data_IF_837401687545
#
_entry.id   IF_837401687545
#
_cell.length_a   1.000
_cell.length_b   1.000
_cell.length_c   1.000
_cell.angle_alpha   90.00
_cell.angle_beta   90.00
_cell.angle_gamma   90.00
#
_symmetry.space_group_name_H-M   'P 1'
#
loop_
_entity.id
_entity.type
_entity.pdbx_description
1 polymer ?
#
# COMPACT_ATOMS: atom_id res chain seq x y z
N UNK A 1 21.87 5.21 -22.43
CA UNK A 1 20.75 4.82 -23.10
C UNK A 1 21.27 4.60 -24.50
N UNK A 2 21.23 3.20 -25.16
CA UNK A 2 21.38 3.33 -26.58
C UNK A 2 19.93 3.62 -26.96
N UNK A 3 18.81 3.93 -27.30
CA UNK A 3 18.54 3.91 -28.33
C UNK A 3 18.29 3.79 -29.50
N UNK A 4 17.67 2.57 -30.15
CA UNK A 4 17.65 1.67 -31.13
C UNK A 4 16.56 2.47 -31.92
N UNK A 5 16.33 1.98 -32.89
CA UNK A 5 15.76 2.88 -34.48
C UNK A 5 14.87 1.95 -35.54
N UNK A 6 13.84 2.03 -36.19
CA UNK A 6 13.43 0.98 -36.83
C UNK A 6 12.94 2.08 -38.13
N UNK A 7 12.51 1.56 -39.14
CA UNK A 7 12.22 2.45 -40.21
C UNK A 7 10.67 2.06 -40.84
N UNK A 8 9.81 2.77 -40.52
CA UNK A 8 8.66 2.91 -40.58
C UNK A 8 8.21 3.69 -42.54
N UNK A 9 7.60 3.23 -43.31
CA UNK A 9 7.95 3.82 -44.75
C UNK A 9 9.33 4.41 -44.89
N UNK A 10 9.12 5.66 -45.02
CA UNK A 10 10.05 6.97 -45.30
C UNK A 10 10.91 7.72 -43.81
N UNK A 11 10.40 7.16 -42.79
CA UNK A 11 10.91 7.79 -41.51
C UNK A 11 11.53 6.73 -40.37
N UNK A 12 12.43 6.86 -39.87
CA UNK A 12 13.23 6.16 -38.71
C UNK A 12 12.75 6.61 -37.44
N UNK A 13 11.96 5.66 -36.84
CA UNK A 13 11.18 5.88 -35.56
C UNK A 13 12.32 5.54 -34.16
N UNK A 14 12.45 6.14 -33.50
CA UNK A 14 12.75 5.41 -32.23
C UNK A 14 12.12 4.65 -31.33
N UNK A 15 12.70 3.21 -31.03
CA UNK A 15 12.12 1.85 -30.39
C UNK A 15 11.85 2.21 -28.91
N UNK A 16 11.11 3.36 -28.82
CA UNK A 16 10.73 3.45 -26.95
C UNK A 16 10.32 2.69 -26.21
N UNK A 17 10.74 1.85 -25.38
CA UNK A 17 10.37 0.65 -24.59
C UNK A 17 10.38 1.35 -23.27
N UNK A 18 9.49 1.32 -22.23
CA UNK A 18 9.03 1.32 -21.31
C UNK A 18 10.21 0.73 -20.05
N UNK A 19 10.39 1.35 -19.07
CA UNK A 19 12.17 0.70 -18.55
C UNK A 19 11.13 -0.53 -17.37
N UNK A 20 10.56 -0.33 -16.95
CA UNK A 20 9.27 -1.15 -16.45
C UNK A 20 7.64 -1.68 -17.15
N UNK A 21 8.10 -3.19 -17.03
CA UNK A 21 6.91 -3.60 -17.82
C UNK A 21 6.48 -4.76 -16.82
N UNK A 22 6.60 -4.47 -15.12
CA UNK A 22 5.73 -5.13 -14.81
C UNK A 22 4.93 -5.21 -13.83
N UNK A 23 4.11 -5.96 -14.37
CA UNK A 23 2.60 -6.14 -13.57
C UNK A 23 2.38 -5.43 -12.54
N UNK A 24 1.97 -4.40 -11.98
CA UNK A 24 1.92 -4.49 -10.33
C UNK A 24 0.27 -5.13 -10.37
N UNK A 25 0.22 -5.63 -9.30
CA UNK A 25 -1.28 -6.05 -8.74
C UNK A 25 -1.64 -5.28 -7.52
N UNK A 26 -2.67 -4.18 -7.85
CA UNK A 26 -2.85 -3.31 -6.78
C UNK A 26 -3.93 -3.77 -5.66
N UNK A 27 -3.70 -4.23 -4.68
CA UNK A 27 -4.94 -4.28 -3.62
C UNK A 27 -5.64 -3.22 -3.19
N UNK A 28 -6.42 -3.31 -2.23
CA UNK A 28 -7.08 -2.49 -2.11
C UNK A 28 -6.65 -1.14 -1.33
N UNK A 29 -5.55 -1.52 -0.42
CA UNK A 29 -4.59 -0.10 0.60
C UNK A 29 -4.19 0.94 -1.26
N UNK A 30 -3.27 0.08 -2.11
CA UNK A 30 -2.71 1.00 -2.93
C UNK A 30 -3.85 1.40 -4.04
N UNK A 31 -4.81 0.98 -4.19
CA UNK A 31 -6.48 2.42 -4.97
C UNK A 31 -6.49 2.84 -3.78
N UNK A 32 -6.69 2.98 -2.60
CA UNK A 32 -6.69 4.11 -1.71
C UNK A 32 -5.92 5.39 -1.60
N UNK A 33 -4.81 4.78 -1.39
CA UNK A 33 -3.34 5.36 -1.70
C UNK A 33 -3.53 6.07 -2.77
N UNK A 34 -3.56 5.83 -4.09
CA UNK A 34 -4.02 6.27 -5.13
C UNK A 34 -4.84 7.46 -5.33
N UNK A 35 -6.05 7.22 -4.83
CA UNK A 35 -6.99 8.06 -4.94
C UNK A 35 -6.82 9.52 -4.06
N UNK A 36 -6.54 8.83 -2.42
CA UNK A 36 -5.50 9.78 -1.86
C UNK A 36 -4.60 10.99 -2.31
N UNK A 37 -3.48 10.68 -3.08
CA UNK A 37 -2.72 11.54 -3.54
C UNK A 37 -3.42 12.09 -5.12
N UNK A 38 -4.29 12.06 -6.05
CA UNK A 38 -4.94 12.31 -6.76
C UNK A 38 -5.88 13.49 -6.27
N UNK A 39 -6.60 13.06 -5.11
CA UNK A 39 -7.46 14.07 -4.80
C UNK A 39 -7.07 15.54 -3.97
N UNK A 40 -5.53 14.92 -3.20
CA UNK A 40 -5.22 15.63 -1.71
C UNK A 40 -3.85 16.81 -2.83
N UNK A 41 -3.39 15.55 -3.33
CA UNK A 41 -1.58 15.42 -3.51
C UNK A 41 -1.36 15.86 -5.13
N UNK A 42 -1.94 16.47 -6.02
CA UNK A 42 -1.91 16.15 -6.95
C UNK A 42 -0.23 16.52 -8.00
N UNK A 43 0.43 17.47 -7.40
CA UNK A 43 1.78 17.98 -7.78
C UNK A 43 2.65 16.36 -7.45
N UNK A 44 2.52 15.98 -6.28
CA UNK A 44 3.40 14.61 -5.64
C UNK A 44 2.88 13.76 -6.99
N UNK A 45 1.43 13.23 -7.35
CA UNK A 45 1.09 12.18 -8.00
C UNK A 45 1.67 12.76 -9.04
N UNK A 46 1.40 13.26 -10.00
CA UNK A 46 2.54 13.79 -11.57
C UNK A 46 3.52 13.74 -11.41
N UNK A 47 4.48 14.09 -10.25
CA UNK A 47 6.28 13.73 -10.17
C UNK A 47 5.99 12.14 -10.39
N UNK A 48 5.67 11.58 -9.84
CA UNK A 48 5.58 10.22 -9.38
C UNK A 48 5.41 9.63 -11.02
N UNK A 49 4.37 9.86 -11.41
CA UNK A 49 3.91 9.44 -12.69
C UNK A 49 5.35 9.59 -14.04
N UNK A 50 5.56 10.90 -13.76
CA UNK A 50 6.84 11.10 -14.38
C UNK A 50 8.01 10.39 -14.21
N UNK A 51 8.02 9.86 -13.27
CA UNK A 51 9.28 9.49 -12.52
C UNK A 51 8.91 7.92 -13.09
N UNK A 52 8.34 7.60 -13.27
CA UNK A 52 7.79 6.23 -13.50
C UNK A 52 7.54 5.31 -12.41
N UNK A 53 7.66 6.05 -11.02
CA UNK A 53 7.87 5.12 -9.87
C UNK A 53 6.40 4.94 -9.12
N UNK A 54 5.42 5.43 -9.93
CA UNK A 54 4.20 5.16 -9.04
C UNK A 54 3.16 4.30 -8.85
N UNK A 55 3.48 3.15 -9.80
CA UNK A 55 2.98 1.71 -9.54
C UNK A 55 3.88 0.85 -8.37
N UNK A 56 5.22 1.11 -8.54
CA UNK A 56 5.99 0.67 -7.50
C UNK A 56 5.83 0.84 -6.05
N UNK A 57 5.03 2.25 -5.98
CA UNK A 57 5.25 3.04 -4.69
C UNK A 57 4.03 2.13 -4.45
N UNK A 58 2.54 2.53 -4.91
CA UNK A 58 1.31 1.59 -4.58
C UNK A 58 1.14 0.17 -4.00
N UNK A 59 2.60 -0.79 -4.75
CA UNK A 59 2.48 -1.53 -4.56
C UNK A 59 3.36 -2.08 -3.19
N UNK A 60 4.14 -1.31 -3.04
CA UNK A 60 5.01 -1.30 -1.72
C UNK A 60 4.33 -0.94 -0.67
N UNK A 61 3.03 0.14 -0.65
CA UNK A 61 2.28 0.74 0.77
C UNK A 61 1.27 -0.52 0.67
N UNK A 62 0.60 -1.12 -0.21
CA UNK A 62 -0.48 -2.16 -0.20
C UNK A 62 0.21 -3.50 0.59
N UNK A 63 1.47 -3.57 0.12
CA UNK A 63 1.89 -5.26 0.99
C UNK A 63 2.26 -4.97 2.35
N UNK A 64 3.23 -3.30 2.90
CA UNK A 64 3.60 -3.17 3.83
C UNK A 64 1.73 -2.98 4.47
N UNK A 65 1.02 -2.27 4.31
CA UNK A 65 -0.52 -2.36 5.16
C UNK A 65 -1.10 -3.31 5.16
N UNK A 66 -1.34 -4.84 4.16
CA UNK A 66 -1.00 -6.25 4.75
C UNK A 66 -0.65 -6.48 5.56
N UNK A 67 0.98 -6.34 5.75
CA UNK A 67 1.79 -7.10 6.66
C UNK A 67 1.49 -6.44 8.41
N UNK A 68 1.55 -5.28 8.23
CA UNK A 68 0.55 -4.36 9.62
C UNK A 68 -0.32 -4.46 9.97
N UNK A 69 -1.19 -5.17 9.29
CA UNK A 69 -2.77 -5.23 9.63
C UNK A 69 -2.97 -6.52 10.18
N UNK A 70 -2.14 -7.70 9.41
CA UNK A 70 -1.97 -8.95 10.43
C UNK A 70 -1.42 -8.95 11.56
N UNK A 71 -0.24 -8.21 11.80
CA UNK A 71 0.61 -7.90 12.93
C UNK A 71 -0.46 -7.29 14.35
N UNK A 72 -1.13 -6.42 14.06
CA UNK A 72 -2.09 -5.89 14.79
C UNK A 72 -3.21 -5.96 15.08
N UNK A 73 -3.63 -7.19 14.10
CA UNK A 73 -4.94 -7.96 14.91
C UNK A 73 -4.38 -9.01 15.41
N UNK A 74 -3.15 -9.74 15.21
CA UNK A 74 -2.39 -10.40 15.99
C UNK A 74 -2.09 -10.39 17.16
N UNK A 75 -1.65 -8.82 17.22
CA UNK A 75 -1.27 -8.82 19.06
C UNK A 75 -2.75 -8.10 19.20
N UNK A 76 -3.65 -8.06 18.75
CA UNK A 76 -4.48 -7.00 19.59
C UNK A 76 -5.37 -8.36 19.89
N UNK A 77 -5.93 -9.67 19.10
CA UNK A 77 -6.77 -10.80 19.37
C UNK A 77 -5.60 -11.08 20.59
N UNK A 78 -4.70 -11.16 20.76
CA UNK A 78 -3.79 -12.17 21.47
C UNK A 78 -4.31 -11.34 23.37
N UNK A 79 -3.97 -9.99 23.12
CA UNK A 79 -4.05 -8.89 24.02
C UNK A 79 -5.71 -8.48 24.79
N UNK A 80 -6.62 -9.05 23.61
CA UNK A 80 -8.01 -9.01 24.27
C UNK A 80 -8.43 -10.57 24.62
N UNK A 81 -7.53 -11.45 24.26
CA UNK A 81 -7.84 -13.38 24.87
C UNK A 81 -8.73 -13.59 23.66
N UNK A 82 -9.02 -13.54 22.61
CA UNK A 82 -9.71 -13.88 21.79
C UNK A 82 -8.93 -15.17 20.91
N UNK A 83 -9.63 -16.26 22.26
CA UNK A 83 -9.08 -17.68 21.51
C UNK A 83 -10.57 -18.65 21.21
N UNK A 84 -10.14 -20.09 20.30
CA UNK A 84 -10.52 -20.61 19.93
C UNK A 84 -11.68 -21.47 20.55
N UNK A 85 -11.32 -21.74 22.14
CA UNK A 85 -12.35 -21.44 23.26
C UNK A 85 -13.32 -20.54 22.87
N UNK A 86 -13.18 -19.44 23.55
CA UNK A 86 -14.08 -18.72 22.67
C UNK A 86 -15.17 -18.64 21.83
N UNK A 87 -14.74 -19.16 20.54
CA UNK A 87 -15.27 -19.81 19.36
C UNK A 87 -16.51 -20.56 19.68
N UNK A 88 -15.90 -21.65 19.83
CA UNK A 88 -16.40 -22.69 20.81
C UNK A 88 -17.69 -22.56 22.01
N UNK A 89 -17.66 -21.67 22.48
CA UNK A 89 -18.52 -21.65 23.56
C UNK A 89 -19.60 -20.49 22.72
N UNK A 90 -19.31 -19.25 22.33
CA UNK A 90 -19.94 -18.14 21.67
C UNK A 90 -19.12 -17.58 20.53
N UNK A 91 -19.78 -18.30 19.70
CA UNK A 91 -19.20 -18.05 18.16
C UNK A 91 -19.71 -16.46 17.83
N UNK A 92 -20.57 -15.58 18.11
CA UNK A 92 -21.08 -14.26 17.95
C UNK A 92 -20.30 -13.32 18.56
N UNK A 93 -20.16 -13.62 19.69
CA UNK A 93 -19.49 -13.05 20.93
C UNK A 93 -17.81 -12.93 20.23
N UNK A 94 -17.39 -14.00 19.70
CA UNK A 94 -16.28 -14.37 18.93
C UNK A 94 -16.03 -12.94 17.84
N UNK A 95 -17.40 -13.56 16.92
CA UNK A 95 -16.96 -12.80 15.84
C UNK A 95 -16.63 -10.62 16.09
N UNK A 96 -17.73 -10.44 16.53
CA UNK A 96 -18.23 -9.74 16.80
C UNK A 96 -16.55 -8.66 17.80
N UNK A 97 -15.94 -9.55 18.25
CA UNK A 97 -14.67 -8.95 19.07
C UNK A 97 -14.00 -9.07 17.65
N UNK A 98 -13.40 -10.05 16.74
CA UNK A 98 -12.48 -10.02 16.12
C UNK A 98 -13.13 -8.83 14.93
N UNK A 99 -13.71 -8.57 14.54
CA UNK A 99 -14.41 -7.25 13.88
C UNK A 99 -14.37 -6.05 14.20
N UNK A 100 -14.61 -5.45 15.79
CA UNK A 100 -13.96 -4.44 16.20
C UNK A 100 -12.68 -4.36 16.73
N UNK A 101 -11.87 -5.90 16.76
CA UNK A 101 -10.27 -5.70 16.56
C UNK A 101 -9.80 -5.21 14.96
N UNK A 102 -10.41 -5.71 13.71
CA UNK A 102 -9.95 -5.46 12.58
C UNK A 102 -10.12 -3.77 12.49
N UNK A 103 -11.70 -3.64 12.51
CA UNK A 103 -12.05 -2.08 12.44
C UNK A 103 -10.86 -1.25 12.55
N UNK A 104 -10.35 -1.43 14.22
CA UNK A 104 -9.56 -0.53 15.25
C UNK A 104 -8.00 -0.94 13.93
N UNK A 105 -7.92 -1.85 13.54
CA UNK A 105 -6.52 -2.09 13.54
C UNK A 105 -6.48 -1.65 11.66
N UNK A 106 -7.51 -1.08 10.83
CA UNK A 106 -7.70 -0.77 10.09
C UNK A 106 -7.52 0.46 9.85
N UNK A 107 -7.96 0.95 10.99
CA UNK A 107 -7.73 2.98 11.42
C UNK A 107 -6.33 3.25 11.30
N UNK A 108 -5.72 2.48 12.07
CA UNK A 108 -4.60 2.64 12.18
C UNK A 108 -3.67 2.56 11.50
N UNK A 109 -3.91 1.70 10.40
CA UNK A 109 -3.29 1.37 9.02
C UNK A 109 -3.36 2.42 8.18
N UNK A 110 -4.82 3.00 7.91
CA UNK A 110 -5.27 3.94 7.16
C UNK A 110 -4.52 5.10 7.20
N UNK A 111 -4.59 5.45 8.85
CA UNK A 111 -3.51 6.56 9.28
C UNK A 111 -1.97 6.76 9.11
N UNK A 112 -1.70 5.86 9.09
CA UNK A 112 -0.33 5.89 9.56
C UNK A 112 0.61 5.78 7.86
N UNK A 113 -0.24 4.85 6.94
CA UNK A 113 0.55 4.43 6.00
C UNK A 113 -0.16 5.00 4.52
N UNK A 114 -1.45 4.79 4.66
CA UNK A 114 -2.22 5.71 3.45
C UNK A 114 -2.49 6.85 3.03
N UNK A 115 -2.84 7.54 4.47
CA UNK A 115 -3.07 9.10 4.23
C UNK A 115 -1.89 9.55 4.40
N UNK A 116 -0.94 8.91 5.09
CA UNK A 116 0.34 10.13 5.42
C UNK A 116 1.38 10.36 4.66
N UNK A 117 2.14 11.54 4.61
CA UNK A 117 3.01 11.84 3.87
C UNK A 117 4.60 11.63 4.11
N UNK A 118 4.69 10.96 4.80
CA UNK A 118 5.87 10.88 5.63
C UNK A 118 7.13 10.49 4.41
N UNK A 119 6.11 9.35 3.47
CA UNK A 119 7.36 9.08 2.32
C UNK A 119 8.10 9.81 1.07
N UNK A 120 7.75 11.07 1.49
CA UNK A 120 8.27 11.76 0.15
C UNK A 120 9.43 13.38 1.19
N UNK A 121 9.45 13.07 2.30
CA UNK A 121 10.52 14.12 3.14
C UNK A 121 11.83 13.43 3.01
N UNK A 122 12.16 12.33 2.65
CA UNK A 122 13.98 11.66 2.34
C UNK A 122 13.57 10.86 3.85
N UNK A 123 12.88 10.68 4.85
CA UNK A 123 12.87 10.31 5.95
C UNK A 123 12.07 9.27 5.79
N UNK A 124 12.42 8.15 5.21
CA UNK A 124 12.81 6.45 5.31
C UNK A 124 13.77 6.05 6.49
N UNK A 125 11.99 5.52 7.75
CA UNK A 125 12.79 4.57 8.83
C UNK A 125 13.58 5.27 9.65
N UNK A 126 12.46 5.26 11.30
CA UNK A 126 13.38 5.23 12.64
C UNK A 126 11.87 5.45 13.52
N UNK A 127 10.80 6.23 12.88
CA UNK A 127 9.66 5.68 14.16
C UNK A 127 8.80 4.83 14.27
N UNK A 128 9.49 3.51 14.10
CA UNK A 128 8.10 2.63 14.28
C UNK A 128 9.01 1.27 15.14
N UNK A 129 10.05 0.83 15.76
CA UNK A 129 10.62 0.60 16.71
C UNK A 129 10.58 0.42 17.95
N UNK A 130 10.19 1.60 18.49
CA UNK A 130 9.84 1.78 19.96
C UNK A 130 8.26 2.33 19.91
N UNK A 131 7.17 1.30 20.43
CA UNK A 131 5.68 1.46 20.63
C UNK A 131 5.54 0.87 21.41
#
# INVERSE_FOLDING_TARGET
MEITYHWEGDYLIPDLKLSDTTEYQIGKYGRMRKRFLEENHRGIYSHMILSETLWKHLAEIDEECNEMMDRLVGQMAKKEGVTEQLKSDDWLCWLQKMNSIRSRAEEIVLHDLVYSLWFYSGFKFCSMRHR
#
